data_IF_917491779732
#
_entry.id   IF_917491779732
#
_cell.length_a   1.000
_cell.length_b   1.000
_cell.length_c   1.000
_cell.angle_alpha   90.00
_cell.angle_beta   90.00
_cell.angle_gamma   90.00
#
_symmetry.space_group_name_H-M   'P 1'
#
loop_
_entity.id
_entity.type
_entity.pdbx_description
1 polymer ?
#
# COMPACT_ATOMS: atom_id res chain seq x y z
N UNK A 1 10.98 4.16 -6.03
CA UNK A 1 10.21 5.03 -6.89
C UNK A 1 8.57 5.01 -6.55
N UNK A 2 8.11 3.35 -6.57
CA UNK A 2 7.03 2.72 -6.15
C UNK A 2 7.35 2.22 -5.11
N UNK A 3 6.04 2.42 -4.34
CA UNK A 3 5.75 2.09 -2.58
C UNK A 3 4.15 2.19 -2.63
N UNK A 4 3.70 -0.14 -2.85
CA UNK A 4 2.48 -0.09 -3.38
C UNK A 4 1.80 -0.95 -2.49
N UNK A 5 1.08 -0.60 -1.38
CA UNK A 5 0.90 -1.83 -0.56
C UNK A 5 -1.01 -1.95 -1.52
N UNK A 6 -0.82 -3.27 -2.28
CA UNK A 6 -1.75 -3.59 -3.26
C UNK A 6 -1.85 -5.81 -3.30
N UNK A 7 -2.58 -5.84 -3.94
CA UNK A 7 -2.67 -7.83 -4.06
C UNK A 7 -3.52 -7.97 -3.16
N UNK A 8 -4.66 -9.05 -3.82
CA UNK A 8 -5.48 -10.03 -2.50
C UNK A 8 -4.41 -10.81 -2.16
N UNK A 9 -3.30 -11.14 -2.34
CA UNK A 9 -2.28 -11.68 -1.28
C UNK A 9 -1.79 -11.19 0.06
N UNK A 10 -1.89 -10.13 -0.12
CA UNK A 10 -1.43 -9.54 0.91
C UNK A 10 -2.54 -8.56 1.87
N UNK A 11 -3.37 -8.07 0.98
CA UNK A 11 -4.55 -7.06 1.38
C UNK A 11 -5.85 -8.13 1.57
N UNK A 12 -6.02 -9.52 1.72
CA UNK A 12 -6.64 -10.41 2.74
C UNK A 12 -6.29 -10.67 3.98
N UNK A 13 -5.21 -10.64 4.19
CA UNK A 13 -4.65 -10.79 5.60
C UNK A 13 -4.54 -9.55 6.22
N UNK A 14 -5.68 -9.56 7.06
CA UNK A 14 -5.29 -8.45 8.58
C UNK A 14 -3.89 -8.42 8.86
N UNK A 15 -3.59 -9.29 9.30
CA UNK A 15 -2.61 -9.03 10.41
C UNK A 15 -1.15 -7.95 10.35
N UNK A 16 -0.83 -8.25 8.43
CA UNK A 16 -0.24 -7.70 8.00
C UNK A 16 -0.38 -6.50 7.55
N UNK A 17 -1.54 -5.92 7.23
CA UNK A 17 -2.65 -4.33 7.11
C UNK A 17 -2.26 -3.64 7.88
N UNK A 18 -2.51 -4.81 9.57
CA UNK A 18 -2.99 -4.21 11.20
C UNK A 18 -1.15 -3.45 11.08
N UNK A 19 -0.27 -4.59 10.66
CA UNK A 19 1.31 -4.01 11.12
C UNK A 19 1.83 -2.66 10.29
N UNK A 20 1.32 -2.87 8.99
CA UNK A 20 1.45 -1.98 8.21
C UNK A 20 1.14 -0.33 9.18
N UNK A 21 -0.25 -0.52 9.20
CA UNK A 21 -0.80 0.71 9.90
C UNK A 21 -0.21 1.01 10.89
N UNK A 22 0.37 -0.10 12.18
CA UNK A 22 1.34 0.49 12.79
C UNK A 22 2.70 0.83 12.86
N UNK A 23 3.51 0.51 11.72
CA UNK A 23 4.37 1.00 11.27
C UNK A 23 4.27 2.56 10.75
N UNK A 24 2.93 2.79 10.19
CA UNK A 24 2.90 4.10 9.64
C UNK A 24 2.60 5.00 10.79
N UNK A 25 1.71 4.73 12.11
CA UNK A 25 1.76 5.13 13.53
C UNK A 25 2.66 5.93 13.86
N UNK A 26 3.54 4.32 14.18
CA UNK A 26 4.84 5.12 14.94
C UNK A 26 6.03 6.14 14.20
N UNK A 27 6.14 5.61 12.78
CA UNK A 27 6.61 6.38 12.10
C UNK A 27 6.15 8.00 11.87
N UNK A 28 5.12 8.09 11.90
CA UNK A 28 4.60 9.39 11.81
C UNK A 28 4.98 9.92 13.67
N UNK A 29 4.45 9.55 14.17
CA UNK A 29 5.06 9.66 15.69
C UNK A 29 5.93 10.16 15.70
N UNK A 30 7.02 9.76 15.45
CA UNK A 30 8.46 9.75 15.35
C UNK A 30 8.73 10.99 14.63
N UNK A 31 8.31 11.69 13.56
CA UNK A 31 8.15 12.34 12.86
C UNK A 31 8.88 12.34 11.31
N UNK A 32 8.79 11.06 11.24
CA UNK A 32 9.32 10.66 9.61
C UNK A 32 8.16 11.00 9.01
N UNK A 33 8.91 10.74 7.51
CA UNK A 33 7.86 11.26 6.28
C UNK A 33 8.17 10.59 4.90
N UNK A 34 7.81 10.35 3.87
CA UNK A 34 7.65 9.61 2.74
C UNK A 34 8.25 11.00 1.99
N UNK A 35 9.37 10.26 0.81
CA UNK A 35 9.67 11.46 0.03
C UNK A 35 8.95 11.98 -0.80
N UNK A 36 8.93 13.05 -1.51
CA UNK A 36 7.32 13.52 -2.31
C UNK A 36 7.05 12.81 -3.43
N UNK A 37 8.28 12.40 -4.14
CA UNK A 37 8.60 11.84 -5.47
C UNK A 37 8.41 10.54 -5.61
N UNK A 38 7.98 9.83 -4.54
CA UNK A 38 7.70 8.24 -4.46
C UNK A 38 6.28 7.82 -4.54
N UNK A 39 5.53 7.49 -5.60
CA UNK A 39 4.41 7.19 -5.59
C UNK A 39 3.99 6.12 -4.57
N UNK A 40 3.32 6.25 -3.60
CA UNK A 40 2.49 6.05 -2.81
C UNK A 40 1.44 5.46 -3.10
N UNK A 41 0.27 4.17 -2.36
CA UNK A 41 -0.72 4.02 -2.77
C UNK A 41 -1.35 2.52 -1.77
N UNK A 42 -2.32 2.82 -1.71
CA UNK A 42 -3.06 1.53 -0.79
C UNK A 42 -4.49 0.92 -1.82
N UNK A 43 -4.02 -0.03 -2.15
CA UNK A 43 -5.19 -0.41 -2.97
C UNK A 43 -5.71 -2.13 -2.07
N UNK A 44 -6.56 -1.58 -1.62
CA UNK A 44 -7.07 -3.05 -0.73
C UNK A 44 -8.50 -4.00 -1.36
N UNK A 45 -7.88 -5.19 -1.49
CA UNK A 45 -8.81 -5.90 -2.28
C UNK A 45 -10.38 -6.24 -1.76
N UNK A 46 -11.03 -5.50 -0.78
CA UNK A 46 -12.00 -5.35 -0.47
C UNK A 46 -12.26 -4.24 0.35
N UNK A 47 -13.21 -3.82 1.19
CA UNK A 47 -13.90 -2.37 1.88
C UNK A 47 -13.48 -2.46 2.89
N UNK A 48 -14.11 -3.37 3.62
CA UNK A 48 -13.56 -4.34 4.45
C UNK A 48 -12.22 -3.77 5.42
N UNK A 49 -11.19 -3.81 4.09
CA UNK A 49 -9.62 -3.26 4.98
C UNK A 49 -9.70 -2.13 5.47
N UNK A 50 -10.37 -0.99 4.18
CA UNK A 50 -10.75 0.31 4.83
C UNK A 50 -11.20 0.73 6.73
N UNK A 51 -12.41 -0.35 6.27
CA UNK A 51 -13.55 -0.57 7.99
C UNK A 51 -12.46 -0.76 8.76
N UNK A 52 -11.68 -2.13 8.88
CA UNK A 52 -11.22 -1.72 9.94
C UNK A 52 -10.21 -0.89 10.34
N UNK A 53 -8.92 -0.46 9.34
CA UNK A 53 -8.30 0.92 9.34
C UNK A 53 -8.67 1.88 9.96
N UNK A 54 -9.75 2.34 9.73
CA UNK A 54 -10.65 3.46 10.28
C UNK A 54 -11.06 2.85 11.64
N UNK A 55 -11.66 2.06 11.89
CA UNK A 55 -12.02 1.86 13.34
C UNK A 55 -10.95 1.27 14.36
N UNK A 56 -9.53 1.51 13.90
CA UNK A 56 -8.60 1.09 14.41
C UNK A 56 -7.62 2.71 14.67
N UNK A 57 -7.85 3.31 14.14
CA UNK A 57 -7.42 4.83 14.24
C UNK A 57 -6.15 4.60 13.30
N UNK A 58 -5.70 3.55 12.77
CA UNK A 58 -5.25 3.72 11.82
C UNK A 58 -4.63 3.94 10.17
N UNK A 59 -6.06 4.15 9.56
CA UNK A 59 -5.53 4.51 8.15
C UNK A 59 -5.41 6.06 7.93
N UNK A 60 -5.41 6.92 9.01
CA UNK A 60 -4.75 8.41 8.86
C UNK A 60 -3.66 8.29 8.62
N UNK A 61 -2.69 7.67 9.52
CA UNK A 61 -1.62 7.47 9.70
C UNK A 61 -0.73 7.22 8.20
N UNK A 62 -1.52 5.35 7.65
CA UNK A 62 -1.22 5.72 5.91
C UNK A 62 -1.53 6.92 5.31
N UNK A 63 -2.38 7.47 5.94
CA UNK A 63 -2.64 8.27 4.42
C UNK A 63 -1.81 9.59 4.33
N UNK A 64 -1.15 9.74 5.92
CA UNK A 64 0.21 11.22 6.23
C UNK A 64 1.03 10.45 5.37
N UNK A 65 1.63 9.31 5.13
CA UNK A 65 2.62 8.37 4.50
C UNK A 65 2.25 8.36 2.77
N UNK A 66 1.27 8.93 2.41
CA UNK A 66 1.09 9.09 1.10
C UNK A 66 -0.13 7.86 0.81
N UNK A 67 -0.35 6.89 1.37
CA UNK A 67 -0.56 6.08 1.33
C UNK A 67 -2.46 5.53 1.13
N UNK A 68 -2.63 6.84 0.96
CA UNK A 68 -4.50 7.20 0.67
C UNK A 68 -5.19 5.49 -0.21
N UNK A 69 -6.08 5.57 0.28
CA UNK A 69 -7.14 4.18 -0.81
C UNK A 69 -7.38 5.00 -2.07
N UNK A 70 -6.77 4.19 -2.98
CA UNK A 70 -6.44 4.79 -4.42
C UNK A 70 -7.57 4.00 -5.21
N UNK A 71 -7.90 2.75 -4.73
CA UNK A 71 -9.04 2.21 -5.74
C UNK A 71 -9.20 0.79 -4.99
N UNK A 72 -10.22 -0.03 -5.18
CA UNK A 72 -10.40 -1.17 -4.83
C UNK A 72 -10.58 -2.53 -6.10
N UNK A 73 -9.22 -2.70 -5.72
CA UNK A 73 -9.00 -3.90 -7.01
C UNK A 73 -7.24 -4.02 -7.51
N UNK A 74 -7.14 -4.80 -8.26
CA UNK A 74 -5.55 -5.17 -8.78
C UNK A 74 -4.48 -4.14 -8.77
N UNK A 75 -4.58 -3.22 -9.13
CA UNK A 75 -4.20 -1.52 -9.33
C UNK A 75 -2.70 -2.53 -10.07
N UNK A 76 -1.37 -1.97 -8.90
CA UNK A 76 -0.37 -1.95 -9.33
C UNK A 76 0.15 -3.41 -9.44
N UNK A 77 -0.62 -4.40 -8.47
CA UNK A 77 -0.29 -5.22 -8.72
C UNK A 77 -0.69 -6.14 -10.22
N UNK A 78 -0.85 -5.71 -11.21
CA UNK A 78 -1.07 -6.40 -12.35
C UNK A 78 -0.78 -5.15 -13.38
N UNK A 79 0.23 -4.34 -12.92
CA UNK A 79 0.63 -2.87 -13.84
C UNK A 79 0.13 -1.89 -13.92
N UNK A 80 -1.17 -2.30 -12.98
CA UNK A 80 -1.91 -0.37 -13.24
C UNK A 80 -1.30 -0.19 -12.28
N UNK A 81 -0.09 0.53 -12.41
CA UNK A 81 0.41 1.47 -11.19
C UNK A 81 0.07 2.97 -11.99
N UNK A 82 -0.70 3.11 -13.27
CA UNK A 82 -0.88 4.25 -13.63
C UNK A 82 0.95 4.87 -13.59
N UNK A 83 1.32 6.38 -14.58
CA UNK A 83 2.01 6.67 -14.90
C UNK A 83 3.14 7.75 -13.40
N UNK A 84 4.31 7.90 -14.26
CA UNK A 84 4.69 8.96 -13.01
C UNK A 84 5.18 10.14 -13.63
N UNK A 85 5.09 11.16 -12.63
CA UNK A 85 5.45 12.33 -12.60
C UNK A 85 6.27 12.13 -14.44
N UNK A 86 5.88 13.70 -15.59
CA UNK A 86 6.78 13.49 -16.49
C UNK A 86 9.02 13.72 -16.70
N UNK A 87 8.35 14.63 -15.42
CA UNK A 87 10.05 15.34 -14.89
C UNK A 87 10.61 13.74 -14.42
N UNK A 88 10.04 13.10 -14.03
CA UNK A 88 10.76 11.61 -13.23
C UNK A 88 10.74 10.42 -14.51
N UNK A 89 10.21 10.42 -15.23
CA UNK A 89 10.30 9.79 -16.49
C UNK A 89 11.34 10.34 -17.31
N UNK A 90 11.14 11.63 -17.23
CA UNK A 90 12.51 12.30 -18.60
C UNK A 90 13.75 11.90 -17.47
N UNK A 91 13.99 11.97 -15.84
CA UNK A 91 15.01 11.67 -15.19
C UNK A 91 15.66 10.57 -15.20
N UNK A 92 15.07 9.49 -15.74
CA UNK A 92 15.04 8.03 -15.44
C UNK A 92 15.64 7.39 -16.18
N UNK A 93 15.01 7.99 -17.93
CA UNK A 93 15.77 7.73 -19.25
C UNK A 93 16.69 8.37 -19.37
N UNK A 94 16.69 9.84 -19.51
CA UNK A 94 17.64 10.61 -19.64
C UNK A 94 19.25 10.51 -19.05
N UNK A 95 19.33 9.60 -17.99
CA UNK A 95 20.07 9.34 -17.21
C UNK A 95 20.68 8.25 -16.75
N UNK A 96 20.00 7.18 -17.53
CA UNK A 96 19.57 5.68 -17.66
C UNK A 96 19.43 4.84 -15.74
N UNK A 97 18.66 5.66 -15.13
CA UNK A 97 18.27 4.92 -13.95
C UNK A 97 17.90 4.38 -13.80
N UNK A 98 18.98 3.41 -12.97
CA UNK A 98 17.62 1.53 -12.48
C UNK A 98 16.83 2.37 -11.21
N UNK A 99 15.81 2.67 -11.28
CA UNK A 99 14.67 2.77 -10.01
C UNK A 99 14.06 1.56 -9.45
N UNK A 100 13.39 1.70 -8.68
CA UNK A 100 12.75 0.33 -7.77
C UNK A 100 11.84 0.91 -7.59
N UNK A 101 10.73 -0.31 -7.79
CA UNK A 101 9.05 -0.37 -6.60
C UNK A 101 9.36 -1.74 -5.70
N UNK A 102 8.23 -1.17 -4.31
CA UNK A 102 8.49 -2.11 -3.67
C UNK A 102 6.95 -2.12 -3.49
N UNK A 103 6.85 -3.38 -3.90
CA UNK A 103 5.03 -4.19 -4.01
C UNK A 103 4.69 -5.34 -2.93
N UNK A 104 3.26 -5.16 -1.95
CA UNK A 104 3.15 -6.40 -1.59
C UNK A 104 2.33 -7.45 -2.84
N UNK A 105 2.71 -7.18 -3.69
CA UNK A 105 2.06 -8.05 -5.16
C UNK A 105 2.46 -9.77 -4.48
N UNK A 106 2.82 -10.05 -5.97
CA UNK A 106 2.93 -11.32 -5.87
C UNK A 106 3.66 -12.18 -7.13
N UNK A 107 4.08 -10.55 -8.23
CA UNK A 107 4.95 -10.97 -9.20
C UNK A 107 5.78 -9.37 -9.42
N UNK A 108 6.98 -9.86 -10.02
CA UNK A 108 8.03 -8.97 -10.18
C UNK A 108 8.79 -8.88 -11.21
N UNK A 109 8.13 -9.40 -12.32
CA UNK A 109 8.95 -9.59 -13.82
C UNK A 109 9.25 -8.29 -14.23
N UNK A 110 10.40 -7.84 -14.98
CA UNK A 110 10.79 -6.98 -16.04
C UNK A 110 9.42 -5.62 -16.80
N UNK A 111 9.28 -4.43 -16.31
CA UNK A 111 8.33 -4.02 -17.19
C UNK A 111 6.37 -4.63 -16.99
N UNK A 112 6.40 -5.12 -15.60
CA UNK A 112 5.60 -5.81 -15.26
C UNK A 112 4.42 -4.64 -14.45
N UNK A 113 5.37 -3.91 -13.68
CA UNK A 113 4.80 -2.56 -12.50
C UNK A 113 4.47 -1.30 -13.36
N UNK A 114 5.48 -1.04 -13.89
CA UNK A 114 5.85 -0.21 -14.14
C UNK A 114 6.94 0.07 -15.66
N UNK A 115 6.72 0.71 -17.08
CA UNK A 115 7.65 0.55 -18.13
C UNK A 115 8.90 1.00 -17.92
N UNK A 116 8.67 1.90 -17.24
CA UNK A 116 10.29 3.02 -16.60
C UNK A 116 10.96 2.28 -15.31
N UNK A 117 10.24 1.35 -14.48
CA UNK A 117 10.62 0.77 -13.69
C UNK A 117 11.59 -0.55 -13.74
N UNK A 118 12.98 -1.10 -13.90
CA UNK A 118 13.85 -2.28 -14.18
C UNK A 118 13.68 -2.86 -12.89
N UNK A 119 13.80 -2.79 -11.65
CA UNK A 119 13.63 -3.34 -10.51
C UNK A 119 12.40 -3.63 -9.48
N UNK A 120 11.97 -4.56 -8.91
CA UNK A 120 10.96 -4.72 -8.64
C UNK A 120 10.87 -6.08 -7.60
N UNK A 121 10.53 -5.17 -6.12
CA UNK A 121 10.97 -6.21 -4.68
C UNK A 121 9.64 -6.36 -4.62
N UNK A 122 9.13 -7.82 -4.10
CA UNK A 122 8.07 -8.46 -3.54
C UNK A 122 8.45 -7.87 -1.94
N UNK A 123 7.46 -7.43 -0.51
CA UNK A 123 7.81 -7.62 0.68
C UNK A 123 6.05 -6.97 1.04
N UNK A 124 6.21 -7.64 2.57
CA UNK A 124 4.97 -7.87 3.10
C UNK A 124 4.49 -6.24 3.16
N UNK A 125 3.42 -5.76 3.59
CA UNK A 125 3.17 -4.86 3.58
C UNK A 125 3.63 -3.33 4.90
N UNK A 126 4.16 -3.86 5.94
CA UNK A 126 4.77 -3.14 7.03
C UNK A 126 6.08 -2.76 6.34
N UNK A 127 6.78 -3.74 5.68
CA UNK A 127 8.07 -3.39 4.99
C UNK A 127 8.13 -2.34 3.60
N UNK A 128 6.89 -2.60 3.13
CA UNK A 128 6.63 -1.86 1.68
C UNK A 128 6.66 -0.27 2.49
N UNK A 129 6.29 0.15 4.10
CA UNK A 129 6.10 1.47 4.61
C UNK A 129 7.58 1.56 4.82
N UNK A 130 7.89 0.73 5.35
CA UNK A 130 9.85 1.30 6.02
C UNK A 130 10.48 1.50 4.27
N UNK A 131 10.24 1.06 3.62
CA UNK A 131 10.90 1.30 1.81
C UNK A 131 10.57 2.28 1.91
N UNK A 132 9.25 2.76 1.55
CA UNK A 132 8.73 4.49 1.53
C UNK A 132 9.08 5.47 2.27
N UNK A 133 9.28 5.43 3.52
CA UNK A 133 10.11 6.05 4.34
C UNK A 133 11.65 6.17 3.80
N UNK A 134 12.19 4.94 3.72
CA UNK A 134 13.87 5.32 3.53
C UNK A 134 14.35 5.68 2.09
N UNK A 135 12.95 5.80 1.33
CA UNK A 135 13.22 6.61 -0.06
C UNK A 135 14.54 5.70 -0.87
N UNK A 136 15.04 4.50 -0.34
CA UNK A 136 16.18 4.14 -1.38
C UNK A 136 16.10 2.22 -0.86
N UNK A 137 16.09 1.28 -1.69
CA UNK A 137 16.25 -0.12 -0.92
C UNK A 137 17.01 -0.10 -1.16
N UNK A 138 18.60 0.36 -1.35
CA UNK A 138 19.67 0.05 -0.75
C UNK A 138 20.18 0.29 0.53
N UNK A 139 18.96 0.94 1.03
CA UNK A 139 19.20 0.93 2.64
C UNK A 139 19.21 -0.27 3.31
N UNK A 140 20.08 -0.55 3.93
CA UNK A 140 20.47 -1.85 4.99
C UNK A 140 19.53 -1.49 6.04
N UNK A 141 18.20 -1.67 6.11
CA UNK A 141 16.99 -1.21 7.13
C UNK A 141 17.34 -1.95 8.61
N UNK A 142 18.36 -3.14 8.99
CA UNK A 142 19.10 -3.61 9.84
C UNK A 142 20.06 -2.73 10.08
N UNK A 143 20.89 -2.40 9.38
CA UNK A 143 21.89 -1.50 10.07
C UNK A 143 22.10 0.30 9.94
N UNK A 144 21.22 0.67 9.21
CA UNK A 144 21.19 2.37 8.95
C UNK A 144 19.27 2.26 9.40
N UNK A 145 19.34 3.74 9.57
CA UNK A 145 18.16 4.20 10.06
C UNK A 145 17.32 4.23 8.90
N UNK A 146 15.68 3.96 8.66
CA UNK A 146 14.49 4.18 8.15
C UNK A 146 14.49 5.55 7.81
N UNK A 147 14.78 6.55 8.70
CA UNK A 147 15.22 7.66 8.05
C UNK A 147 15.54 8.73 9.61
N UNK A 148 15.61 10.12 9.35
CA UNK A 148 15.57 11.35 10.79
C UNK A 148 14.34 11.60 10.89
N UNK A 149 14.16 11.67 12.41
CA UNK A 149 12.30 11.98 12.91
C UNK A 149 12.88 13.40 13.70
N UNK A 150 12.05 13.67 14.21
CA UNK A 150 12.24 14.83 14.96
C UNK A 150 13.17 15.56 15.69
N UNK A 151 13.52 16.77 15.47
CA UNK A 151 15.11 16.82 16.09
C UNK A 151 16.45 16.46 15.65
N UNK A 152 16.25 15.63 14.14
CA UNK A 152 17.04 15.29 13.54
C UNK A 152 17.84 13.80 14.08
N UNK A 153 16.44 13.10 15.02
CA UNK A 153 17.07 11.74 15.56
C UNK A 153 17.24 10.94 14.48
N UNK A 154 18.21 10.15 14.27
CA UNK A 154 18.00 8.40 13.60
C UNK A 154 16.89 7.53 14.27
N UNK A 155 16.08 7.07 13.35
CA UNK A 155 14.86 6.45 13.47
C UNK A 155 14.93 4.84 12.82
N UNK A 156 15.51 3.43 13.65
CA UNK A 156 15.53 2.33 13.10
C UNK A 156 14.35 1.80 12.62
N UNK A 157 14.52 0.77 12.11
CA UNK A 157 13.01 -0.24 11.82
C UNK A 157 12.45 -0.60 13.18
N UNK A 158 13.37 -1.25 14.28
CA UNK A 158 12.89 -1.80 15.40
C UNK A 158 12.64 -0.48 16.24
N UNK A 159 12.66 0.73 15.68
CA UNK A 159 11.70 1.69 16.69
C UNK A 159 10.50 2.06 16.04
N UNK A 160 9.83 1.40 15.15
CA UNK A 160 9.23 1.21 14.49
C UNK A 160 8.10 0.49 13.99
N UNK A 161 8.71 -1.18 14.35
CA UNK A 161 8.34 -2.02 14.04
C UNK A 161 7.12 -2.52 14.96
N UNK A 162 6.04 -2.78 14.79
CA UNK A 162 5.17 -3.48 16.18
C UNK A 162 6.02 -5.01 16.12
N UNK A 163 5.21 -5.21 17.28
CA UNK A 163 5.58 -6.50 18.02
C UNK A 163 3.80 -7.60 17.87
N UNK A 164 4.27 -8.43 17.56
CA UNK A 164 3.10 -9.69 17.73
C UNK A 164 1.86 -9.79 18.54
N UNK A 165 2.07 -8.86 19.90
CA UNK A 165 1.00 -8.45 20.73
C UNK A 165 0.12 -7.29 20.26
N UNK A 166 1.07 -5.93 19.59
CA UNK A 166 0.17 -4.89 19.40
C UNK A 166 -0.50 -5.41 17.93
N UNK A 167 -0.18 -6.37 17.29
CA UNK A 167 -0.99 -6.78 16.29
C UNK A 167 -2.41 -7.16 16.88
N UNK A 168 -1.87 -8.43 17.14
CA UNK A 168 -3.14 -9.05 18.13
C UNK A 168 -3.98 -8.57 18.84
N UNK A 169 -3.70 -7.61 19.51
CA UNK A 169 -5.05 -6.64 19.78
C UNK A 169 -5.74 -6.02 19.02
N UNK A 170 -5.62 -5.75 17.66
CA UNK A 170 -6.13 -4.93 16.71
C UNK A 170 -7.14 -5.95 15.65
N UNK A 171 -6.72 -7.08 15.86
CA UNK A 171 -7.05 -8.25 15.24
C UNK A 171 -8.56 -8.52 14.83
N UNK A 172 -8.95 -8.03 16.01
CA UNK A 172 -10.08 -8.34 16.89
C UNK A 172 -11.65 -7.53 15.99
N UNK A 173 -10.91 -6.28 15.34
CA UNK A 173 -11.32 -5.28 14.26
C UNK A 173 -11.43 -5.71 12.80
N UNK A 174 -11.01 -6.67 12.25
CA UNK A 174 -10.59 -6.82 11.68
C UNK A 174 -11.31 -8.68 11.42
N UNK A 175 -11.89 -9.10 12.25
CA UNK A 175 -13.03 -10.47 12.64
C UNK A 175 -14.56 -10.37 12.65
N UNK A 176 -14.85 -9.36 12.61
CA UNK A 176 -16.38 -8.42 12.94
C UNK A 176 -17.26 -8.96 11.91
N UNK A 177 -17.87 -10.34 12.11
CA UNK A 177 -18.73 -10.94 11.29
C UNK A 177 -19.68 -10.05 10.70
N UNK A 178 -20.75 -9.37 11.29
CA UNK A 178 -21.39 -7.96 10.99
C UNK A 178 -20.72 -7.18 10.14
N UNK A 179 -19.61 -6.27 10.43
CA UNK A 179 -19.08 -5.86 9.19
C UNK A 179 -19.01 -6.35 7.79
N UNK A 180 -18.74 -8.10 7.53
CA UNK A 180 -19.05 -8.46 6.25
C UNK A 180 -20.12 -8.96 5.96
N UNK A 181 -21.23 -9.13 6.74
CA UNK A 181 -22.49 -9.29 5.97
C UNK A 181 -22.58 -7.46 5.32
N UNK A 182 -22.42 -6.69 6.49
CA UNK A 182 -22.95 -5.20 6.01
C UNK A 182 -22.42 -4.90 4.36
N UNK A 183 -20.82 -4.99 4.70
CA UNK A 183 -20.09 -4.63 3.71
C UNK A 183 -20.25 -5.31 2.09
N UNK A 184 -20.66 -6.90 2.13
CA UNK A 184 -20.90 -7.51 1.10
C UNK A 184 -22.10 -7.29 0.36
N UNK A 185 -23.26 -7.70 1.70
CA UNK A 185 -24.72 -7.01 1.14
C UNK A 185 -24.79 -6.06 0.12
N UNK A 186 -24.12 -4.95 0.29
CA UNK A 186 -24.05 -4.09 -0.37
C UNK A 186 -24.07 -4.01 -1.92
N UNK A 187 -22.89 -5.07 -2.58
CA UNK A 187 -22.46 -5.62 -3.56
C UNK A 187 -23.66 -6.00 -4.78
N UNK A 188 -24.57 -6.36 -3.93
CA UNK A 188 -25.83 -6.78 -5.02
C UNK A 188 -26.66 -5.84 -5.26
N UNK A 189 -27.53 -5.26 -4.27
CA UNK A 189 -28.09 -4.49 -4.38
C UNK A 189 -27.85 -2.84 -4.39
N UNK A 190 -26.42 -2.44 -4.18
CA UNK A 190 -25.87 -1.04 -4.79
C UNK A 190 -24.36 -1.19 -5.40
N UNK A 191 -24.92 -1.63 -6.34
CA UNK A 191 -23.32 -1.93 -7.50
C UNK A 191 -23.02 -0.39 -8.45
N UNK A 192 -23.82 0.19 -7.96
CA UNK A 192 -23.39 1.78 -8.02
C UNK A 192 -23.38 2.93 -9.17
N UNK A 193 -23.83 3.94 -9.31
CA UNK A 193 -24.69 4.46 -10.38
C UNK A 193 -23.97 3.88 -11.94
N UNK A 194 -22.82 3.86 -11.88
CA UNK A 194 -22.19 3.68 -13.54
C UNK A 194 -22.19 2.11 -13.92
N UNK A 195 -22.28 1.36 -13.36
CA UNK A 195 -22.81 -0.09 -13.28
C UNK A 195 -24.31 -0.02 -13.54
N UNK A 196 -25.34 0.54 -13.48
CA UNK A 196 -26.69 0.86 -13.30
C UNK A 196 -27.28 1.37 -14.79
N UNK A 197 -25.91 2.02 -15.37
CA UNK A 197 -26.46 2.74 -16.81
C UNK A 197 -25.93 1.48 -17.29
N UNK A 198 -25.36 0.29 -17.79
CA UNK A 198 -24.66 -0.14 -18.37
C UNK A 198 -26.33 -0.82 -18.91
N UNK A 199 -25.71 -1.45 -20.71
CA UNK A 199 -26.64 -1.20 -21.22
C UNK A 199 -26.60 -2.90 -21.98
N UNK A 200 -27.15 -3.93 -21.26
CA UNK A 200 -26.29 -4.86 -22.37
C UNK A 200 -27.56 -5.52 -23.81
N UNK A 201 -26.65 -6.46 -24.27
CA UNK A 201 -27.40 -7.19 -25.21
C UNK A 201 -27.58 -8.35 -24.99
N UNK A 202 -29.23 -8.96 -24.90
CA UNK A 202 -29.70 -10.30 -24.88
C UNK A 202 -29.13 -11.10 -25.52
N UNK A 203 -28.54 -12.61 -25.80
CA UNK A 203 -28.07 -13.62 -26.11
C UNK A 203 -27.28 -14.23 -25.65
N UNK A 204 -27.17 -15.87 -26.43
CA UNK A 204 -26.12 -16.88 -25.72
C UNK A 204 -24.83 -16.59 -26.06
N UNK A 205 -24.73 -15.76 -27.11
CA UNK A 205 -23.03 -15.46 -27.62
C UNK A 205 -23.08 -13.85 -27.53
N UNK A 206 -21.38 -13.40 -26.94
CA UNK A 206 -20.66 -12.67 -26.89
C UNK A 206 -20.44 -11.88 -27.99
#
# INVERSE_FOLDING_TARGET
>A
LIAAITSCTNTSNPSVLLAAGLVAKKAVEAGLKVKPHIKTSLAPGSRIVTQYLTDTGLLPYLEKLGFDVAAYGCTTCIGNAGDLAPEINEAITGNDLVCAAVLSGNRNFEARIHPNIKANFLASPPLVVAYAIAGNVMTDLMTQPVGKGKGGKDIYLGDIWPTGDEVQRLLKFAMKGKAFRENYGQIADNPGKLWEKIKGVSGEVY
#
